data_IF_440851738991
#
_entry.id   IF_440851738991
#
_cell.length_a   1.000
_cell.length_b   1.000
_cell.length_c   1.000
_cell.angle_alpha   90.00
_cell.angle_beta   90.00
_cell.angle_gamma   90.00
#
_symmetry.space_group_name_H-M   'P 1'
#
loop_
_entity.id
_entity.type
_entity.pdbx_description
1 polymer ?
#
# COMPACT_ATOMS: atom_id res chain seq x y z
N UNK A 1 36.44 -5.46 7.51
CA UNK A 1 36.13 -3.98 7.62
C UNK A 1 35.27 -4.10 6.32
N UNK A 2 33.95 -3.87 6.66
CA UNK A 2 32.97 -3.66 5.25
C UNK A 2 33.36 -4.24 4.00
N UNK A 3 32.18 -5.79 3.82
CA UNK A 3 32.10 -6.34 3.14
C UNK A 3 30.69 -5.80 2.08
N UNK A 4 31.06 -5.23 1.40
CA UNK A 4 29.83 -5.15 0.37
C UNK A 4 30.04 -6.12 -0.29
N UNK A 5 28.46 -6.72 -0.05
CA UNK A 5 27.50 -7.92 -0.98
C UNK A 5 26.95 -7.90 -1.77
N UNK A 6 27.13 -7.18 -2.74
CA UNK A 6 26.84 -6.96 -4.09
C UNK A 6 26.37 -8.64 -4.59
N UNK A 7 25.07 -8.97 -4.26
CA UNK A 7 24.75 -10.49 -4.73
C UNK A 7 23.53 -10.01 -5.73
N UNK A 8 23.82 -11.01 -6.18
CA UNK A 8 22.45 -10.67 -7.75
C UNK A 8 21.08 -11.08 -7.74
N UNK A 9 20.26 -10.11 -7.79
CA UNK A 9 19.07 -10.80 -7.53
C UNK A 9 18.44 -10.56 -9.42
N UNK A 10 18.51 -10.86 -10.34
CA UNK A 10 19.16 -10.82 -11.58
C UNK A 10 18.12 -12.25 -12.14
N UNK A 11 16.62 -12.77 -11.39
CA UNK A 11 16.09 -13.85 -11.86
C UNK A 11 15.11 -14.02 -10.78
N UNK A 12 13.76 -13.94 -11.42
CA UNK A 12 12.16 -14.50 -10.59
C UNK A 12 11.54 -12.86 -10.91
N UNK A 13 11.31 -12.88 -12.28
CA UNK A 13 10.66 -12.40 -12.30
C UNK A 13 9.42 -13.01 -13.26
N UNK A 14 9.46 -14.33 -13.54
CA UNK A 14 9.27 -15.42 -14.90
C UNK A 14 8.45 -16.72 -14.54
N UNK A 15 8.72 -16.64 -12.71
CA UNK A 15 7.66 -17.78 -12.57
C UNK A 15 7.02 -17.51 -10.82
N UNK A 16 5.85 -17.50 -10.90
CA UNK A 16 5.14 -16.90 -10.35
C UNK A 16 3.76 -15.71 -10.90
N UNK A 17 3.65 -15.81 -12.12
CA UNK A 17 2.66 -14.96 -13.20
C UNK A 17 1.38 -15.56 -13.08
N UNK A 18 1.48 -17.04 -12.23
CA UNK A 18 0.17 -17.86 -12.33
C UNK A 18 -0.48 -18.02 -10.95
N UNK A 19 0.32 -17.21 -10.02
CA UNK A 19 0.40 -17.49 -8.93
C UNK A 19 -0.40 -16.31 -7.91
N UNK A 20 -0.75 -15.14 -7.89
CA UNK A 20 -1.43 -13.96 -8.35
C UNK A 20 -2.60 -14.17 -7.18
N UNK A 21 -3.43 -15.24 -8.01
CA UNK A 21 -4.71 -15.91 -7.53
C UNK A 21 -4.53 -16.75 -5.88
N UNK A 22 -3.43 -17.78 -5.72
CA UNK A 22 -3.24 -18.40 -4.52
C UNK A 22 -2.22 -17.75 -3.11
N UNK A 23 -1.52 -16.40 -3.18
CA UNK A 23 -0.95 -15.72 -2.21
C UNK A 23 -1.93 -14.94 -1.36
N UNK A 24 -3.47 -15.20 -1.32
CA UNK A 24 -4.26 -14.30 -0.45
C UNK A 24 -4.52 -15.46 1.01
N UNK A 25 -3.53 -16.28 1.74
CA UNK A 25 -4.04 -17.03 3.05
C UNK A 25 -2.93 -15.66 3.45
N UNK A 26 -2.67 -14.95 3.75
CA UNK A 26 -2.68 -13.85 4.70
C UNK A 26 -4.45 -13.32 5.04
N UNK A 27 -4.49 -13.67 6.70
CA UNK A 27 -5.58 -13.10 6.83
C UNK A 27 -6.13 -11.81 6.28
N UNK A 28 -7.19 -11.42 5.55
CA UNK A 28 -7.47 -9.94 4.86
C UNK A 28 -7.74 -9.08 6.29
N UNK A 29 -6.82 -8.45 5.66
CA UNK A 29 -6.24 -6.87 6.56
C UNK A 29 -7.73 -6.65 7.03
N UNK A 30 -7.68 -6.05 8.28
CA UNK A 30 -9.53 -5.94 9.30
C UNK A 30 -10.24 -4.71 8.59
N UNK A 31 -11.14 -4.83 8.37
CA UNK A 31 -11.85 -4.09 7.62
C UNK A 31 -12.17 -2.45 8.55
N UNK A 32 -11.67 -1.50 8.04
CA UNK A 32 -11.81 -0.14 8.44
C UNK A 32 -13.23 -0.33 8.95
N UNK A 33 -13.54 0.19 9.93
CA UNK A 33 -15.08 0.41 10.92
C UNK A 33 -15.53 1.41 10.40
N UNK A 34 -15.35 1.71 9.05
CA UNK A 34 -15.98 3.56 8.46
C UNK A 34 -16.80 2.97 7.08
N UNK A 35 -18.18 3.15 7.52
CA UNK A 35 -19.39 2.91 6.52
C UNK A 35 -19.07 3.77 5.35
N UNK A 36 -18.24 5.14 5.98
CA UNK A 36 -17.78 6.06 4.82
C UNK A 36 -16.72 5.67 3.87
N UNK A 37 -16.03 5.04 4.51
CA UNK A 37 -15.04 4.28 3.26
C UNK A 37 -15.26 3.39 2.48
N UNK A 38 -16.12 2.36 2.75
CA UNK A 38 -16.50 1.52 1.84
C UNK A 38 -17.78 1.84 0.89
N UNK A 39 -18.64 3.43 1.41
CA UNK A 39 -19.06 3.93 0.33
C UNK A 39 -18.11 4.57 -0.30
N UNK A 40 -16.85 5.01 0.03
CA UNK A 40 -15.83 5.96 -1.11
C UNK A 40 -15.52 4.49 -1.97
N UNK A 41 -14.73 4.00 -1.59
CA UNK A 41 -14.38 2.45 -2.43
C UNK A 41 -15.21 2.21 -3.12
N UNK A 42 -16.47 1.66 -2.96
CA UNK A 42 -17.59 1.35 -4.11
C UNK A 42 -17.75 2.26 -5.14
N UNK A 43 -17.24 3.82 -5.01
CA UNK A 43 -17.35 4.94 -5.84
C UNK A 43 -16.36 4.79 -7.08
N UNK A 44 -15.25 4.36 -6.16
CA UNK A 44 -14.19 4.82 -6.99
C UNK A 44 -13.44 3.46 -7.52
N UNK A 45 -13.57 2.26 -7.06
CA UNK A 45 -13.04 0.69 -7.57
C UNK A 45 -14.13 0.12 -8.28
N UNK A 46 -13.55 -0.03 -9.42
CA UNK A 46 -14.30 -1.09 -10.30
C UNK A 46 -13.68 -2.55 -9.98
N UNK A 47 -13.98 -3.81 -9.02
CA UNK A 47 -12.81 -4.37 -8.42
C UNK A 47 -11.46 -4.04 -8.55
N UNK A 48 -10.82 -4.61 -8.74
CA UNK A 48 -9.14 -4.41 -8.59
C UNK A 48 -9.16 -2.81 -9.15
N UNK A 49 -9.45 -2.41 -10.42
CA UNK A 49 -9.13 -1.06 -11.31
C UNK A 49 -9.81 0.13 -10.48
N UNK A 50 -8.92 0.98 -9.95
CA UNK A 50 -9.44 2.34 -10.10
C UNK A 50 -10.06 3.30 -10.85
N UNK A 51 -11.29 3.52 -10.71
CA UNK A 51 -11.57 4.12 -11.62
C UNK A 51 -10.68 5.89 -12.12
N UNK A 52 -10.64 6.79 -11.18
CA UNK A 52 -10.15 7.73 -10.78
C UNK A 52 -9.63 8.08 -9.55
N UNK A 53 -8.44 8.72 -10.22
CA UNK A 53 -7.67 9.20 -8.50
C UNK A 53 -9.02 10.41 -7.88
N UNK A 54 -9.15 10.30 -6.73
CA UNK A 54 -10.23 11.11 -5.58
C UNK A 54 -9.46 12.81 -5.60
N UNK A 55 -9.88 13.41 -6.04
CA UNK A 55 -9.54 15.03 -5.46
C UNK A 55 -9.35 15.66 -4.31
N UNK A 56 -10.75 15.19 -3.47
CA UNK A 56 -10.62 15.82 -2.01
C UNK A 56 -9.74 14.28 -1.25
N UNK A 57 -9.28 15.12 -0.68
CA UNK A 57 -8.12 14.47 0.62
C UNK A 57 -8.59 13.20 1.11
N UNK A 58 -9.78 13.53 2.38
CA UNK A 58 -10.13 12.27 2.72
C UNK A 58 -11.07 10.63 2.11
N UNK A 59 -11.38 10.80 0.71
CA UNK A 59 -11.76 9.98 -0.24
C UNK A 59 -10.50 9.49 -0.98
N UNK A 60 -9.38 10.45 -1.01
CA UNK A 60 -7.68 9.97 -1.75
C UNK A 60 -7.64 8.70 -0.35
N UNK A 61 -7.21 9.38 1.17
CA UNK A 61 -6.98 8.55 1.64
C UNK A 61 -6.96 6.86 1.85
N UNK A 62 -8.93 6.85 1.52
CA UNK A 62 -9.57 5.75 1.52
C UNK A 62 -8.80 4.66 0.66
N UNK A 63 -9.13 5.26 -0.46
CA UNK A 63 -8.15 5.03 -1.65
C UNK A 63 -6.51 4.39 -1.86
N UNK A 64 -5.80 5.56 -0.85
CA UNK A 64 -4.43 4.68 -0.69
C UNK A 64 -4.17 3.53 0.76
N UNK A 65 -4.87 3.04 1.37
CA UNK A 65 -5.17 2.25 2.44
C UNK A 65 -5.64 1.23 1.66
N UNK A 66 -6.95 1.18 1.13
CA UNK A 66 -7.44 -0.01 -0.36
C UNK A 66 -5.97 -0.36 -1.19
N UNK A 67 -4.97 0.29 -1.48
CA UNK A 67 -4.31 0.11 -2.61
C UNK A 67 -2.96 -0.46 -1.19
N UNK A 68 -2.63 -0.05 -0.10
CA UNK A 68 -1.40 -0.47 0.37
C UNK A 68 -2.26 -2.31 0.75
N UNK A 69 -3.32 -2.70 0.68
CA UNK A 69 -3.14 -3.73 0.90
C UNK A 69 -2.72 -4.70 -0.35
N UNK A 70 -1.68 -3.96 -1.24
CA UNK A 70 -1.30 -5.05 -2.41
C UNK A 70 -0.14 -5.36 -2.19
N UNK A 71 0.70 -4.16 -0.77
CA UNK A 71 2.29 -4.51 -0.18
C UNK A 71 1.76 -5.43 0.93
N UNK A 72 2.94 -6.52 0.93
CA UNK A 72 3.13 -7.15 2.23
C UNK A 72 3.96 -6.25 3.26
N UNK A 73 3.71 -6.29 4.48
CA UNK A 73 4.68 -6.02 5.26
C UNK A 73 5.91 -6.45 5.46
N UNK A 74 7.22 -5.54 5.78
CA UNK A 74 8.45 -6.33 6.03
C UNK A 74 8.89 -6.27 4.39
N UNK A 75 8.23 -6.31 3.71
CA UNK A 75 8.89 -6.54 2.59
C UNK A 75 9.88 -4.93 1.98
N UNK A 76 10.99 -5.56 0.72
CA UNK A 76 11.33 -3.88 0.01
C UNK A 76 11.12 -4.53 -1.42
N UNK A 77 10.98 -3.56 -2.24
CA UNK A 77 10.53 -3.27 -3.51
C UNK A 77 11.39 -2.42 -4.63
N UNK A 78 11.60 -2.93 -4.94
CA UNK A 78 12.20 -1.82 -6.06
C UNK A 78 11.03 -0.99 -6.47
N UNK A 79 11.53 0.23 -7.29
CA UNK A 79 10.55 0.97 -7.79
C UNK A 79 9.90 0.68 -8.98
N UNK A 80 10.25 -0.41 -9.39
CA UNK A 80 9.52 -0.86 -10.74
C UNK A 80 8.05 -1.82 -10.17
N UNK A 81 8.87 -3.03 -8.73
CA UNK A 81 7.76 -3.69 -8.65
C UNK A 81 6.51 -2.61 -7.80
N UNK A 82 6.79 -1.51 -6.99
CA UNK A 82 5.95 -0.76 -7.04
C UNK A 82 5.36 -0.54 -7.86
N UNK A 83 5.59 0.15 -9.31
CA UNK A 83 4.44 0.65 -10.34
C UNK A 83 4.07 -0.39 -10.92
N UNK A 84 4.55 -2.06 -11.03
CA UNK A 84 4.10 -2.95 -11.62
C UNK A 84 2.34 -3.03 -10.34
N UNK A 85 2.99 -3.10 -9.55
CA UNK A 85 1.48 -3.60 -8.08
C UNK A 85 0.45 -2.71 -8.65
N UNK A 86 0.88 -1.16 -8.50
CA UNK A 86 -0.15 0.20 -8.90
C UNK A 86 -0.38 0.24 -10.00
N UNK A 87 0.32 -0.38 -11.34
CA UNK A 87 -0.27 -0.36 -12.89
C UNK A 87 -1.95 -1.72 -12.91
N UNK A 88 -2.13 -2.15 -12.21
CA UNK A 88 -2.68 -3.10 -12.34
C UNK A 88 -4.54 -2.40 -11.40
N UNK A 89 -4.23 -1.35 -10.51
CA UNK A 89 -5.29 -0.43 -9.99
C UNK A 89 -5.18 0.43 -11.31
N UNK A 90 -4.52 1.71 -11.62
CA UNK A 90 -4.26 2.75 -12.04
C UNK A 90 -3.15 2.92 -12.90
N UNK A 91 -3.14 3.71 -14.40
CA UNK A 91 -2.09 4.15 -14.76
C UNK A 91 -1.01 4.87 -14.39
N UNK A 92 -1.94 6.17 -14.07
CA UNK A 92 -0.63 7.09 -12.46
C UNK A 92 0.01 6.21 -11.64
N UNK A 93 0.71 6.00 -11.47
CA UNK A 93 1.50 4.96 -10.99
C UNK A 93 2.32 6.31 -10.20
N UNK A 94 2.81 6.82 -10.76
CA UNK A 94 3.44 8.06 -9.95
C UNK A 94 2.89 9.21 -9.37
N UNK A 95 1.74 9.39 -9.49
CA UNK A 95 1.07 9.64 -8.45
C UNK A 95 0.74 9.12 -7.20
N UNK A 96 0.37 7.89 -7.54
CA UNK A 96 -0.31 6.75 -6.47
C UNK A 96 1.18 6.88 -5.06
N UNK A 97 2.42 6.70 -6.25
CA UNK A 97 3.36 6.46 -5.63
C UNK A 97 3.66 7.49 -4.73
N UNK A 98 3.46 8.59 -5.06
CA UNK A 98 3.88 9.63 -3.94
C UNK A 98 2.94 10.03 -3.00
N UNK A 99 1.87 9.93 -3.33
CA UNK A 99 0.58 9.93 -2.15
C UNK A 99 0.80 9.11 -1.17
N UNK A 100 1.08 7.50 -1.56
CA UNK A 100 1.66 6.47 -0.21
C UNK A 100 2.65 6.79 0.37
N UNK A 101 3.93 7.45 -0.56
CA UNK A 101 5.34 8.04 0.88
C UNK A 101 3.79 9.10 1.42
N UNK A 102 3.59 9.98 0.94
CA UNK A 102 3.43 11.48 2.05
C UNK A 102 2.83 11.35 2.84
N UNK A 103 1.47 10.69 2.54
CA UNK A 103 0.65 9.94 3.92
C UNK A 103 1.59 8.68 4.35
N UNK A 104 2.82 8.60 4.67
CA UNK A 104 3.54 7.82 5.27
C UNK A 104 3.11 6.70 5.30
N UNK A 105 2.69 5.94 4.08
CA UNK A 105 1.82 4.65 4.33
C UNK A 105 3.22 3.34 3.90
N UNK A 106 3.86 4.33 2.61
CA UNK A 106 5.17 3.31 2.36
C UNK A 106 6.36 4.46 3.00
N UNK A 107 7.44 4.05 2.87
CA UNK A 107 8.78 5.00 2.79
C UNK A 107 9.57 4.58 1.68
N UNK A 108 10.02 5.55 1.47
CA UNK A 108 11.18 5.19 0.20
C UNK A 108 12.67 5.65 0.99
N UNK A 109 13.60 4.65 0.26
CA UNK A 109 15.21 5.51 0.34
C UNK A 109 16.05 4.84 -1.26
N UNK A 110 16.76 5.32 -1.36
CA UNK A 110 17.47 5.04 -2.76
C UNK A 110 16.39 3.88 -3.92
N UNK A 111 15.19 4.57 -4.31
CA UNK A 111 14.31 3.72 -5.21
C UNK A 111 13.81 2.54 -4.23
N UNK A 112 14.09 2.05 -3.35
CA UNK A 112 13.43 1.12 -2.99
C UNK A 112 11.83 1.56 -1.72
N UNK A 113 11.41 0.84 -1.98
CA UNK A 113 10.31 1.17 -1.34
C UNK A 113 9.34 -0.21 -0.01
N UNK A 114 9.44 0.27 1.09
CA UNK A 114 8.49 -0.79 2.22
C UNK A 114 7.33 -0.02 2.51
N UNK A 115 6.47 -0.98 3.00
CA UNK A 115 5.56 -0.73 4.27
C UNK A 115 6.19 0.10 5.50
N UNK A 116 5.72 1.12 5.93
CA UNK A 116 6.23 1.57 7.01
C UNK A 116 5.77 0.77 8.50
N UNK A 117 6.63 0.58 9.03
CA UNK A 117 6.82 -0.44 9.91
C UNK A 117 5.61 0.26 11.61
N UNK A 118 5.67 1.38 11.32
CA UNK A 118 5.16 1.99 12.30
C UNK A 118 3.88 2.55 11.98
N UNK A 119 2.55 2.61 12.52
CA UNK A 119 1.06 3.82 12.05
C UNK A 119 1.95 5.49 12.39
N UNK A 120 1.93 5.86 11.10
CA UNK A 120 2.01 7.55 11.29
C UNK A 120 1.00 8.37 12.25
N UNK A 121 1.68 9.28 13.27
CA UNK A 121 1.15 9.70 13.75
C UNK A 121 0.63 11.46 12.87
N UNK A 122 -0.63 11.31 13.25
CA UNK A 122 -1.22 12.72 12.51
C UNK A 122 -1.34 13.68 13.40
N UNK A 123 -1.44 14.72 12.50
CA UNK A 123 -1.36 16.33 12.93
C UNK A 123 -3.15 16.85 13.08
N UNK A 124 -3.57 17.54 13.53
CA UNK A 124 -4.86 17.95 14.11
C UNK A 124 -5.67 18.07 12.40
N UNK A 125 -4.61 18.73 11.28
CA UNK A 125 -5.22 18.71 9.97
C UNK A 125 -5.70 17.61 9.38
N UNK A 126 -4.48 16.57 9.26
CA UNK A 126 -4.11 15.00 8.92
C UNK A 126 -5.46 14.17 8.92
N UNK A 127 -5.77 14.42 10.49
CA UNK A 127 -6.58 13.57 11.36
C UNK A 127 -8.33 14.08 10.78
N UNK A 128 -8.40 14.75 10.05
CA UNK A 128 -9.31 15.05 9.55
C UNK A 128 -9.44 14.65 8.02
N UNK A 129 -8.45 14.45 7.69
CA UNK A 129 -8.33 13.51 6.04
C UNK A 129 -8.31 11.93 6.45
N UNK A 130 -8.22 11.23 7.68
CA UNK A 130 -7.95 10.05 7.96
C UNK A 130 -9.00 9.27 8.27
N UNK A 131 -9.88 8.14 8.05
CA UNK A 131 -10.52 6.83 8.72
C UNK A 131 -10.60 6.87 10.19
N UNK A 132 -11.62 6.68 10.83
CA UNK A 132 -11.40 6.67 12.17
C UNK A 132 -11.03 5.19 11.95
N UNK A 133 -9.97 4.69 12.78
CA UNK A 133 -9.09 3.17 12.98
C UNK A 133 -8.16 3.20 12.23
N UNK A 134 -7.66 4.17 11.59
CA UNK A 134 -6.23 4.02 10.55
C UNK A 134 -5.20 3.37 11.22
N UNK A 135 -4.78 4.07 12.47
CA UNK A 135 -3.75 3.28 13.29
C UNK A 135 -4.29 2.19 13.20
N UNK A 136 -5.07 2.01 14.34
CA UNK A 136 -5.08 0.23 14.96
C UNK A 136 -5.21 -0.90 13.35
N UNK A 137 -5.79 0.19 12.00
CA UNK A 137 -5.85 -1.06 10.78
C UNK A 137 -4.22 -1.26 10.31
N UNK A 138 -3.75 -0.30 10.24
CA UNK A 138 -2.18 0.08 10.10
C UNK A 138 -1.51 -0.54 10.91
N UNK A 139 -1.68 -1.12 12.17
CA UNK A 139 -0.74 -1.54 13.19
C UNK A 139 -1.45 -3.31 13.14
N UNK A 140 -2.42 -3.29 12.70
CA UNK A 140 -2.64 -4.99 12.54
C UNK A 140 -2.16 -5.47 11.04
N UNK A 141 -2.34 -3.99 10.18
CA UNK A 141 -1.33 -4.77 8.99
C UNK A 141 -0.56 -5.44 9.15
N UNK A 142 0.64 -4.46 9.89
CA UNK A 142 2.45 -4.72 10.34
C UNK A 142 2.20 -5.78 10.98
N UNK A 143 1.42 -5.87 11.98
CA UNK A 143 1.38 -7.46 13.14
C UNK A 143 1.33 -8.85 12.10
N UNK A 144 0.54 -8.46 11.48
CA UNK A 144 0.06 -9.83 10.21
C UNK A 144 0.88 -10.60 9.55
N UNK A 145 2.03 -9.47 9.42
CA UNK A 145 3.58 -9.97 8.59
C UNK A 145 4.33 -10.71 9.82
N UNK A 146 4.10 -10.98 11.09
CA UNK A 146 4.67 -11.10 12.18
C UNK A 146 5.02 -12.62 12.85
N UNK A 147 3.74 -13.21 12.09
CA UNK A 147 3.45 -14.94 12.23
C UNK A 147 4.07 -15.93 11.69
#
# INVERSE_FOLDING_TARGET
MVRAQADAQRRIWSINHELLDDVNRTEPAPDLADPDQARVLRNFFDGERLRSIPAKRKARVAVLLELLRRFEPGRRYAEREVNDLLRRAHPDVALLRRELVDYRYLRRARNVYWVNEEPPTRDANEAQEVPPGEGDWLAALIRGSVA
#
